data_IF_533225681159
#
_entry.id   IF_533225681159
#
_cell.length_a   1.000
_cell.length_b   1.000
_cell.length_c   1.000
_cell.angle_alpha   90.00
_cell.angle_beta   90.00
_cell.angle_gamma   90.00
#
_symmetry.space_group_name_H-M   'P 1'
#
loop_
_entity.id
_entity.type
_entity.pdbx_description
1 polymer ?
#
# COMPACT_ATOMS: atom_id res chain seq x y z
N UNK A 1 -4.16 9.17 9.34
CA UNK A 1 -2.79 9.89 9.03
C UNK A 1 -1.87 10.31 9.77
N UNK A 2 -2.32 10.16 11.11
CA UNK A 2 -1.24 10.20 12.24
C UNK A 2 -0.14 9.03 12.40
N UNK A 3 -0.91 7.61 12.68
CA UNK A 3 0.21 6.61 12.49
C UNK A 3 1.44 6.30 11.67
N UNK A 4 1.57 7.08 10.47
CA UNK A 4 2.46 6.97 9.23
C UNK A 4 3.08 7.96 9.22
N UNK A 5 2.50 9.29 9.28
CA UNK A 5 2.41 10.93 8.79
C UNK A 5 1.69 11.12 7.72
N UNK A 6 1.20 12.29 7.45
CA UNK A 6 0.88 13.13 6.07
C UNK A 6 1.33 12.45 4.87
N UNK A 7 2.85 12.90 5.16
CA UNK A 7 3.87 12.85 3.69
C UNK A 7 3.78 11.62 3.41
N UNK A 8 3.06 10.52 4.04
CA UNK A 8 3.66 9.29 3.68
C UNK A 8 2.18 8.44 3.24
N UNK A 9 0.98 9.21 2.87
CA UNK A 9 -0.14 9.02 2.16
C UNK A 9 -0.70 9.53 1.07
N UNK A 10 -0.50 8.73 0.08
CA UNK A 10 -0.43 9.27 -1.56
C UNK A 10 -1.74 8.25 -2.40
N UNK A 11 -1.90 9.36 -3.16
CA UNK A 11 -2.86 9.15 -4.62
C UNK A 11 -1.99 8.75 -5.00
N UNK A 12 -2.87 7.40 -5.87
CA UNK A 12 -1.92 7.43 -7.08
C UNK A 12 -2.85 6.52 -7.95
N UNK A 13 -3.00 6.75 -9.60
CA UNK A 13 -3.49 6.30 -10.47
C UNK A 13 -3.64 4.84 -10.32
N UNK A 14 -5.13 4.76 -10.91
CA UNK A 14 -5.27 3.33 -11.24
C UNK A 14 -4.51 2.22 -12.00
N UNK A 15 -4.17 1.17 -11.75
CA UNK A 15 -3.14 0.15 -12.23
C UNK A 15 -4.08 -1.02 -12.99
N UNK A 16 -3.16 -1.74 -14.35
CA UNK A 16 -3.78 -2.27 -15.16
C UNK A 16 -3.72 -3.98 -14.13
N UNK A 17 -3.19 -3.92 -13.07
CA UNK A 17 -3.35 -5.41 -12.20
C UNK A 17 -4.91 -5.74 -11.45
N UNK A 18 -5.02 -7.06 -11.94
CA UNK A 18 -6.29 -7.60 -11.55
C UNK A 18 -6.40 -8.13 -10.12
N UNK A 19 -6.95 -8.10 -9.30
CA UNK A 19 -7.47 -8.06 -7.83
C UNK A 19 -8.86 -8.69 -7.49
N UNK A 20 -9.11 -9.63 -7.33
CA UNK A 20 -10.57 -10.45 -6.40
C UNK A 20 -10.80 -9.63 -5.70
N UNK A 21 -10.36 -8.56 -4.59
CA UNK A 21 -11.03 -7.98 -3.55
C UNK A 21 -12.01 -7.37 -3.71
N UNK A 22 -12.16 -7.07 -4.80
CA UNK A 22 -13.51 -6.83 -5.45
C UNK A 22 -15.13 -7.45 -5.18
N UNK A 23 -14.97 -8.75 -4.95
CA UNK A 23 -15.77 -10.06 -4.77
C UNK A 23 -16.15 -9.45 -3.27
N UNK A 24 -15.72 -9.37 -2.22
CA UNK A 24 -16.16 -8.59 -0.80
C UNK A 24 -17.31 -7.72 -0.76
N UNK A 25 -17.01 -6.99 -1.78
CA UNK A 25 -18.47 -5.71 -2.01
C UNK A 25 -19.50 -6.55 -2.70
N UNK A 26 -19.41 -7.59 -2.93
CA UNK A 26 -20.87 -8.09 -3.84
C UNK A 26 -21.68 -8.86 -2.84
N UNK A 27 -22.12 -8.34 -2.52
CA UNK A 27 -22.98 -8.93 -1.04
C UNK A 27 -24.45 -8.05 -1.32
N UNK A 28 -25.72 -8.41 -0.51
CA UNK A 28 -26.99 -7.67 -0.69
C UNK A 28 -26.64 -6.07 0.10
N UNK A 29 -25.87 -5.93 1.45
CA UNK A 29 -25.44 -5.12 2.37
C UNK A 29 -24.47 -3.87 1.34
N UNK A 30 -24.32 -3.77 0.16
CA UNK A 30 -23.58 -3.30 -0.26
C UNK A 30 -22.46 -2.48 0.86
N UNK A 31 -21.81 -2.93 2.21
CA UNK A 31 -20.97 -2.56 2.64
C UNK A 31 -19.51 -1.80 1.85
N UNK A 32 -19.21 -0.65 1.79
CA UNK A 32 -17.80 -0.06 1.48
C UNK A 32 -16.56 -0.45 1.84
N UNK A 33 -15.80 -1.40 0.55
CA UNK A 33 -14.80 -1.56 0.85
C UNK A 33 -13.27 -0.64 0.67
N UNK A 34 -12.30 -0.77 1.12
CA UNK A 34 -11.05 -0.05 0.35
C UNK A 34 -10.03 -1.13 0.81
N UNK A 35 -9.27 -1.10 -0.89
CA UNK A 35 -7.88 -2.00 -1.06
C UNK A 35 -7.01 -0.78 -1.08
N UNK A 36 -5.86 -0.84 -0.51
CA UNK A 36 -4.39 0.21 -0.56
C UNK A 36 -3.27 -0.04 -0.84
N UNK A 37 -2.26 0.18 -1.23
CA UNK A 37 -0.85 0.22 -1.41
C UNK A 37 -0.09 0.38 -0.68
N UNK A 38 0.63 -0.92 -0.31
CA UNK A 38 1.87 -0.61 0.91
C UNK A 38 3.32 -0.26 0.63
N UNK A 39 4.11 0.81 0.15
CA UNK A 39 5.24 1.03 -0.10
C UNK A 39 6.13 0.06 0.33
N UNK A 40 7.03 -0.91 -0.88
CA UNK A 40 7.79 -1.64 -0.44
C UNK A 40 9.65 -1.57 -0.55
N UNK A 41 9.74 -0.65 -1.81
CA UNK A 41 10.90 -0.60 -2.31
C UNK A 41 11.83 0.22 -0.77
N UNK A 42 13.36 -0.30 -0.86
CA UNK A 42 14.06 0.44 0.31
C UNK A 42 14.24 2.06 -0.16
N UNK A 43 13.56 2.88 0.47
CA UNK A 43 13.39 4.70 0.24
C UNK A 43 15.09 4.85 -0.42
N UNK A 44 16.05 4.81 -0.03
CA UNK A 44 17.23 5.31 -0.93
C UNK A 44 17.06 4.89 -2.35
N UNK A 45 17.24 2.98 -2.49
CA UNK A 45 16.56 2.84 -3.79
C UNK A 45 15.90 3.37 -4.58
N UNK A 46 14.97 3.69 -3.74
CA UNK A 46 13.22 4.39 -4.64
C UNK A 46 13.92 5.50 -4.98
N UNK A 47 14.44 6.51 -4.33
CA UNK A 47 14.99 7.69 -4.82
C UNK A 47 15.86 7.84 -5.59
N UNK A 48 17.45 6.86 -5.51
CA UNK A 48 17.95 7.13 -6.85
C UNK A 48 17.59 6.41 -8.31
N UNK A 49 16.64 5.73 -8.19
CA UNK A 49 15.30 4.97 -9.16
C UNK A 49 14.81 5.99 -9.49
N UNK A 50 14.23 7.00 -8.76
CA UNK A 50 13.10 7.60 -9.46
C UNK A 50 14.54 9.46 -9.89
N UNK A 51 15.28 9.37 -9.41
CA UNK A 51 16.18 10.80 -9.50
C UNK A 51 16.96 10.37 -10.93
N UNK A 52 17.06 8.89 -11.38
CA UNK A 52 17.81 8.31 -12.49
C UNK A 52 16.59 8.38 -13.36
N UNK A 53 15.45 8.14 -13.40
CA UNK A 53 13.99 7.94 -13.99
C UNK A 53 14.32 6.32 -14.38
N UNK A 54 14.81 5.91 -13.76
CA UNK A 54 14.87 4.13 -14.05
C UNK A 54 13.47 3.61 -13.29
N UNK A 55 12.70 2.47 -13.72
CA UNK A 55 11.63 1.64 -13.48
C UNK A 55 12.51 0.44 -12.33
N UNK A 56 11.81 0.23 -11.41
CA UNK A 56 12.33 -0.65 -10.62
C UNK A 56 11.46 -1.85 -10.66
N UNK A 57 12.01 -3.61 -10.29
CA UNK A 57 11.27 -4.72 -10.46
C UNK A 57 10.16 -4.54 -9.63
N UNK A 58 8.99 -5.12 -10.30
CA UNK A 58 7.60 -5.16 -9.27
C UNK A 58 7.47 -6.04 -9.25
N UNK A 59 6.14 -6.56 -8.86
CA UNK A 59 5.55 -7.76 -8.01
C UNK A 59 5.46 -8.85 -9.53
N UNK A 60 5.68 -9.75 -9.37
CA UNK A 60 6.29 -10.97 -9.76
C UNK A 60 7.56 -11.12 -10.75
N UNK A 61 8.38 -10.17 -10.47
CA UNK A 61 9.68 -10.18 -10.90
C UNK A 61 10.87 -11.01 -9.77
N UNK A 62 11.58 -11.64 -10.39
CA UNK A 62 12.57 -12.64 -9.06
C UNK A 62 13.06 -11.40 -8.13
N UNK A 63 14.00 -10.30 -8.74
CA UNK A 63 14.51 -8.96 -8.15
C UNK A 63 13.54 -8.12 -7.41
N UNK A 64 12.74 -8.22 -7.44
CA UNK A 64 11.41 -7.87 -6.45
C UNK A 64 11.82 -7.93 -4.99
N UNK A 65 12.14 -6.86 -4.60
CA UNK A 65 13.14 -6.99 -3.04
C UNK A 65 13.00 -5.92 -2.27
N UNK A 66 11.44 -6.27 -1.36
CA UNK A 66 11.04 -5.36 -0.12
C UNK A 66 11.84 -4.88 1.08
N UNK A 67 12.13 -4.11 1.15
CA UNK A 67 12.47 -3.55 2.72
C UNK A 67 11.27 -3.94 3.72
N UNK A 68 11.99 -5.72 4.13
CA UNK A 68 10.72 -6.22 4.85
C UNK A 68 10.46 -5.84 6.42
N UNK A 69 11.37 -5.24 7.15
CA UNK A 69 11.02 -5.13 8.35
C UNK A 69 10.18 -3.23 8.32
N UNK A 70 10.59 -2.57 7.00
CA UNK A 70 9.84 -1.22 7.07
C UNK A 70 8.60 -0.93 6.41
N UNK A 71 8.44 -2.08 5.59
CA UNK A 71 7.24 -2.26 4.90
C UNK A 71 6.09 -3.40 5.75
N UNK A 72 6.76 -4.44 6.88
CA UNK A 72 5.94 -4.93 7.56
C UNK A 72 5.12 -4.20 8.78
N UNK A 73 6.13 -3.51 9.25
CA UNK A 73 6.00 -2.07 10.54
C UNK A 73 5.12 -1.17 10.04
N UNK A 74 5.26 -0.45 8.38
CA UNK A 74 4.09 0.27 8.13
C UNK A 74 2.68 -0.40 7.52
N UNK A 75 2.88 -1.12 7.08
CA UNK A 75 1.13 -1.92 7.37
C UNK A 75 0.31 -2.31 7.87
N UNK A 76 1.09 -2.68 9.32
CA UNK A 76 0.27 -3.19 10.54
C UNK A 76 0.17 -1.57 10.89
N UNK A 77 1.12 -1.05 10.85
CA UNK A 77 0.87 0.84 11.68
C UNK A 77 -0.63 0.94 11.05
N UNK A 78 -0.37 1.23 9.57
CA UNK A 78 -1.70 1.71 8.95
C UNK A 78 -2.93 0.59 8.86
N UNK A 79 -2.76 -0.63 8.81
CA UNK A 79 -3.82 -1.26 9.30
C UNK A 79 -4.49 -1.20 10.07
N UNK A 80 -3.85 -1.04 11.69
CA UNK A 80 -4.50 -1.05 12.70
C UNK A 80 -4.74 0.16 13.10
N UNK A 81 -4.08 1.40 12.57
CA UNK A 81 -5.06 2.66 12.91
C UNK A 81 -6.37 2.81 11.86
N UNK A 82 -6.40 2.44 10.54
CA UNK A 82 -7.33 2.01 10.12
C UNK A 82 -8.61 1.78 10.82
N UNK A 83 -8.40 0.47 11.41
CA UNK A 83 -9.53 -0.47 12.32
C UNK A 83 -10.13 -0.07 13.57
N UNK A 84 -9.29 1.30 14.47
CA UNK A 84 -9.23 2.17 15.74
C UNK A 84 -10.10 2.76 15.36
N UNK A 85 -9.81 3.66 13.78
CA UNK A 85 -10.64 4.74 13.84
C UNK A 85 -12.22 4.27 13.24
N UNK A 86 -12.18 3.43 12.42
CA UNK A 86 -13.35 3.01 11.84
C UNK A 86 -14.29 2.31 13.13
N UNK A 87 -13.60 1.76 14.24
CA UNK A 87 -14.07 0.71 14.70
C UNK A 87 -14.47 1.63 16.35
N UNK A 88 -13.61 2.56 16.72
CA UNK A 88 -13.99 4.07 17.61
C UNK A 88 -15.42 4.26 18.08
N UNK A 89 -16.09 3.48 18.86
CA UNK A 89 -17.08 4.47 19.09
C UNK A 89 -17.34 5.89 19.86
#
# INVERSE_FOLDING_TARGET
ATAIGKDNVKEVDPVMGGEDFGQFGRTADKIPGVIYWVGAVEPGKYAAAKAAGETLPSLHSPFFAPDRAKTIKTGVASMSAIALDLLAK
#
